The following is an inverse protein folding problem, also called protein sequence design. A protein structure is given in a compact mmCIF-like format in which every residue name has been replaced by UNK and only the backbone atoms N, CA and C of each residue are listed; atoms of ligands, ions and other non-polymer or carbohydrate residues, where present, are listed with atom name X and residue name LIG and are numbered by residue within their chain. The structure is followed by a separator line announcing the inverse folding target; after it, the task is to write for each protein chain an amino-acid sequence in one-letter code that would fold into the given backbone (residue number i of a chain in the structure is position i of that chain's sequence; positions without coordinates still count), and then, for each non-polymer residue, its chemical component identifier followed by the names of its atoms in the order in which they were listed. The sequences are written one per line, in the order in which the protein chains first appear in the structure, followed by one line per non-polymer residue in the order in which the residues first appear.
data_IF_495893654200
#
_entry.id   IF_495893654200
#
_cell.length_a   1.000
_cell.length_b   1.000
_cell.length_c   1.000
_cell.angle_alpha   90.00
_cell.angle_beta   90.00
_cell.angle_gamma   90.00
#
_symmetry.space_group_name_H-M   'P 1'
#
loop_
_entity.id
_entity.type
_entity.pdbx_description
1 polymer ?
#
# COMPACT_ATOMS: atom_id res chain seq x y z
N UNK A 1 -27.93 1.46 -32.75
CA UNK A 1 -26.18 1.96 -32.10
C UNK A 1 -26.68 2.67 -30.68
N UNK A 2 -26.33 1.24 -29.51
CA UNK A 2 -27.03 1.76 -28.59
C UNK A 2 -25.61 2.81 -28.19
N UNK A 3 -25.66 3.78 -27.32
CA UNK A 3 -24.63 4.99 -26.66
C UNK A 3 -24.84 4.43 -25.56
N UNK A 4 -23.13 3.89 -25.26
CA UNK A 4 -23.52 3.12 -23.56
C UNK A 4 -22.72 4.28 -23.41
N UNK A 5 -23.39 4.78 -22.04
CA UNK A 5 -23.19 5.95 -21.46
C UNK A 5 -21.82 5.52 -20.73
N UNK A 6 -20.73 6.55 -21.12
CA UNK A 6 -19.38 6.39 -20.24
C UNK A 6 -19.73 6.31 -18.41
N UNK A 7 -20.47 7.29 -18.22
CA UNK A 7 -20.52 8.21 -16.74
C UNK A 7 -21.34 6.69 -15.70
N UNK A 8 -21.48 5.38 -16.23
CA UNK A 8 -21.62 4.20 -15.13
C UNK A 8 -20.32 3.40 -14.86
N UNK A 9 -19.40 3.91 -15.34
CA UNK A 9 -18.20 3.15 -14.79
C UNK A 9 -17.26 3.47 -13.37
N UNK A 10 -18.51 4.19 -12.54
CA UNK A 10 -17.38 4.49 -11.14
C UNK A 10 -17.61 3.04 -10.19
N UNK A 11 -16.79 2.37 -9.64
CA UNK A 11 -16.69 1.21 -8.80
C UNK A 11 -17.63 1.62 -7.84
N UNK A 12 -18.37 1.10 -7.65
CA UNK A 12 -19.92 0.82 -6.89
C UNK A 12 -19.87 0.15 -5.70
N UNK A 13 -18.97 -0.05 -5.21
CA UNK A 13 -18.89 -0.65 -3.89
C UNK A 13 -17.52 -0.97 -3.46
N UNK A 14 -16.83 -0.21 -2.38
CA UNK A 14 -15.65 -0.43 -1.36
C UNK A 14 -15.72 -0.63 -0.76
N UNK A 15 -15.91 -2.13 -0.16
CA UNK A 15 -16.39 -2.49 1.06
C UNK A 15 -14.92 -2.77 2.15
N UNK A 16 -14.42 -1.35 3.35
CA UNK A 16 -13.09 -1.37 3.82
C UNK A 16 -13.44 -1.77 5.30
N UNK A 17 -12.72 -2.68 6.02
CA UNK A 17 -12.80 -3.10 7.15
C UNK A 17 -11.14 -2.75 7.60
N UNK A 18 -11.71 -2.04 8.69
CA UNK A 18 -10.16 -1.91 9.55
C UNK A 18 -10.01 -2.05 10.90
N UNK A 19 -9.00 -3.18 11.14
CA UNK A 19 -8.72 -3.39 12.68
C UNK A 19 -7.45 -2.88 12.77
N UNK A 20 -7.78 -2.35 14.02
CA UNK A 20 -6.64 -2.45 15.39
C UNK A 20 -6.37 -2.78 16.40
N UNK A 21 -5.27 -3.47 16.68
CA UNK A 21 -5.20 -3.62 17.75
C UNK A 21 -3.70 -3.07 18.64
N UNK A 22 -3.89 -3.10 20.06
CA UNK A 22 -2.56 -2.48 20.36
C UNK A 22 -1.56 -3.77 20.58
N UNK A 23 -0.22 -3.03 20.64
CA UNK A 23 0.64 -3.83 20.91
C UNK A 23 1.12 -3.91 22.12
N UNK A 24 1.89 -4.71 23.03
CA UNK A 24 2.45 -3.69 23.92
C UNK A 24 4.18 -3.79 23.73
N UNK A 25 4.44 -2.52 23.54
CA UNK A 25 6.31 -2.77 23.29
C UNK A 25 7.46 -3.46 24.49
N UNK A 26 6.83 -3.09 25.37
CA UNK A 26 7.43 -2.95 26.68
C UNK A 26 6.92 -4.03 27.39
N UNK A 27 6.39 -5.05 26.68
CA UNK A 27 5.25 -5.86 27.71
C UNK A 27 6.44 -7.59 28.55
N UNK A 28 7.54 -7.30 28.26
CA UNK A 28 8.84 -8.12 28.75
C UNK A 28 8.88 -7.51 30.20
N UNK A 29 9.30 -6.40 30.69
CA UNK A 29 9.18 -5.58 31.75
C UNK A 29 7.94 -5.65 32.76
N UNK A 30 7.35 -6.74 32.16
CA UNK A 30 6.17 -6.92 33.51
C UNK A 30 6.64 -8.63 33.51
N UNK A 31 7.38 -8.98 33.80
CA UNK A 31 7.62 -10.40 33.64
C UNK A 31 7.67 -10.58 35.39
N UNK A 32 6.72 -11.46 36.44
CA UNK A 32 6.25 -12.66 35.37
C UNK A 32 5.22 -12.60 34.60
N UNK A 33 4.27 -11.53 34.60
CA UNK A 33 3.34 -11.18 34.40
C UNK A 33 2.70 -10.95 32.87
N UNK A 34 2.18 -11.49 32.01
CA UNK A 34 2.07 -10.90 30.31
C UNK A 34 0.64 -10.16 30.74
N UNK A 35 0.49 -8.60 30.68
CA UNK A 35 -0.54 -8.09 30.83
C UNK A 35 -1.43 -8.02 29.45
N UNK A 36 -2.46 -8.46 29.46
CA UNK A 36 -3.47 -8.66 28.22
C UNK A 36 -4.25 -7.25 28.05
N UNK A 37 -4.95 -6.34 29.06
CA UNK A 37 -5.38 -5.34 29.27
C UNK A 37 -4.83 -3.81 29.24
N UNK A 38 -4.83 -2.79 28.85
CA UNK A 38 -4.38 -1.54 29.00
C UNK A 38 -3.90 -0.73 30.31
N UNK A 39 -5.16 -1.77 31.54
CA UNK A 39 -4.93 -1.23 32.94
C UNK A 39 -3.59 -1.85 33.62
N UNK A 40 -3.55 -3.07 33.50
CA UNK A 40 -2.79 -4.17 33.77
C UNK A 40 -0.94 -3.44 33.17
N UNK A 41 -1.03 -3.47 32.13
CA UNK A 41 -0.02 -2.79 31.02
C UNK A 41 0.42 -1.25 31.85
N UNK A 42 -0.54 -0.53 32.05
CA UNK A 42 -0.09 1.08 32.88
C UNK A 42 0.30 0.82 33.85
N UNK A 43 -0.46 -0.36 35.04
CA UNK A 43 0.41 -0.63 36.30
C UNK A 43 1.38 -1.12 36.91
N UNK A 44 1.96 -2.23 35.66
CA UNK A 44 3.52 -2.74 35.37
C UNK A 44 4.22 -1.86 35.27
N UNK A 45 4.00 -0.79 34.20
CA UNK A 45 5.08 -0.05 33.60
C UNK A 45 5.35 1.02 33.57
N UNK A 46 4.16 0.80 35.30
CA UNK A 46 4.30 2.77 35.67
C UNK A 46 3.61 4.09 34.93
N UNK A 47 2.67 3.34 34.11
CA UNK A 47 2.16 4.73 33.13
C UNK A 47 3.36 5.30 32.03
N UNK A 48 4.63 4.32 31.83
CA UNK A 48 5.70 4.70 31.03
C UNK A 48 5.85 3.94 29.99
N UNK A 49 5.21 3.06 29.99
CA UNK A 49 5.23 2.12 28.47
C UNK A 49 4.89 2.07 27.08
N UNK A 50 5.53 1.63 26.58
CA UNK A 50 5.18 2.53 24.74
C UNK A 50 4.21 1.10 24.04
N UNK A 51 3.45 2.00 23.58
CA UNK A 51 1.75 1.08 23.26
C UNK A 51 1.99 1.33 21.12
N UNK A 52 2.48 0.72 20.36
CA UNK A 52 2.37 0.08 19.52
C UNK A 52 0.33 -0.04 19.07
N UNK A 53 0.66 0.41 17.77
CA UNK A 53 -0.83 -0.07 17.00
C UNK A 53 -0.67 -1.05 15.89
N UNK A 54 -1.08 -2.74 15.88
CA UNK A 54 -1.10 -3.45 14.92
C UNK A 54 -2.43 -2.44 14.21
N UNK A 55 -2.29 -2.34 13.01
CA UNK A 55 -3.36 -2.20 11.97
C UNK A 55 -3.40 -2.98 10.67
N UNK A 56 -4.25 -3.76 10.82
CA UNK A 56 -5.02 -4.34 9.52
C UNK A 56 -5.77 -3.67 8.71
N UNK A 57 -5.99 -3.97 7.52
CA UNK A 57 -7.07 -3.72 6.24
C UNK A 57 -7.63 -4.51 5.30
N UNK A 58 -8.62 -5.13 5.64
CA UNK A 58 -9.67 -5.61 4.91
C UNK A 58 -9.92 -5.21 3.46
N UNK A 59 -10.06 -4.98 1.98
CA UNK A 59 -10.32 -4.38 1.23
C UNK A 59 -10.89 -5.60 -0.10
N UNK A 60 -12.37 -5.28 0.07
CA UNK A 60 -13.16 -5.96 -1.29
C UNK A 60 -13.00 -4.99 -2.56
N UNK A 61 -12.77 -5.15 -3.63
CA UNK A 61 -12.28 -4.64 -4.68
C UNK A 61 -13.49 -5.26 -5.87
N UNK A 62 -14.55 -5.09 -6.20
CA UNK A 62 -15.61 -5.98 -7.14
C UNK A 62 -15.19 -4.67 -8.41
N UNK A 63 -14.87 -5.18 -9.48
CA UNK A 63 -15.64 -4.45 -10.82
C UNK A 63 -16.77 -4.39 -10.62
N UNK A 64 -17.58 -3.40 -11.53
CA UNK A 64 -19.02 -3.31 -11.99
C UNK A 64 -19.68 -4.21 -12.52
N UNK A 65 -19.23 -3.96 -13.32
CA UNK A 65 -19.50 -5.04 -14.85
C UNK A 65 -18.45 -5.89 -15.12
N UNK A 66 -18.85 -7.37 -15.46
CA UNK A 66 -18.05 -8.09 -16.27
C UNK A 66 -18.99 -8.47 -17.17
N UNK A 67 -18.05 -7.65 -17.90
CA UNK A 67 -18.47 -8.01 -19.73
C UNK A 67 -18.53 -8.97 -20.34
N UNK A 68 -19.26 -9.47 -21.22
CA UNK A 68 -19.48 -10.69 -21.84
C UNK A 68 -17.86 -11.39 -22.17
N UNK A 69 -17.02 -12.24 -22.36
CA UNK A 69 -16.14 -13.04 -23.29
C UNK A 69 -15.78 -12.50 -24.49
N UNK A 70 -15.00 -11.85 -25.21
CA UNK A 70 -13.69 -12.35 -24.82
C UNK A 70 -13.31 -10.44 -24.57
N UNK A 71 -14.26 -9.41 -23.45
CA UNK A 71 -14.14 -8.36 -23.17
C UNK A 71 -13.32 -8.34 -21.65
N UNK A 72 -14.28 -9.23 -20.68
CA UNK A 72 -13.92 -9.45 -19.50
C UNK A 72 -12.17 -10.08 -19.35
N UNK A 73 -11.63 -11.18 -20.12
CA UNK A 73 -10.35 -11.46 -19.68
C UNK A 73 -9.19 -10.30 -19.82
N UNK A 74 -9.57 -9.41 -20.63
CA UNK A 74 -8.76 -8.47 -21.06
C UNK A 74 -8.94 -7.32 -19.49
N UNK A 75 -10.03 -7.01 -19.27
CA UNK A 75 -10.28 -6.16 -18.20
C UNK A 75 -10.21 -6.75 -17.03
N UNK A 76 -9.78 -7.93 -16.84
CA UNK A 76 -9.70 -8.65 -15.84
C UNK A 76 -7.79 -8.07 -15.56
N UNK A 77 -7.39 -8.73 -16.43
CA UNK A 77 -6.22 -8.33 -16.59
C UNK A 77 -5.54 -7.21 -16.14
N UNK A 78 -6.44 -5.83 -16.51
CA UNK A 78 -5.97 -4.41 -16.68
C UNK A 78 -6.56 -4.01 -15.10
N UNK A 79 -7.54 -4.33 -14.76
CA UNK A 79 -7.67 -4.46 -13.45
C UNK A 79 -6.82 -5.01 -12.21
N UNK A 80 -6.38 -6.39 -12.31
CA UNK A 80 -5.58 -6.62 -11.63
C UNK A 80 -4.43 -6.38 -11.38
N UNK A 81 -3.42 -5.86 -12.48
CA UNK A 81 -2.71 -5.07 -12.87
C UNK A 81 -2.20 -4.11 -11.84
N UNK A 82 -3.66 -3.15 -12.13
CA UNK A 82 -3.75 -1.73 -11.68
C UNK A 82 -3.99 -1.45 -10.08
N UNK A 83 -4.91 -2.72 -10.24
CA UNK A 83 -4.90 -2.75 -7.92
C UNK A 83 -3.80 -3.28 -7.25
N UNK A 84 -2.54 -4.61 -8.39
CA UNK A 84 -1.57 -5.02 -7.84
C UNK A 84 -0.60 -3.92 -7.23
N UNK A 85 -0.73 -2.68 -8.43
CA UNK A 85 0.30 -1.38 -8.37
C UNK A 85 -0.53 -0.73 -7.04
N UNK A 86 -1.26 -0.39 -7.00
CA UNK A 86 -1.93 0.17 -5.76
C UNK A 86 -1.33 -0.40 -3.98
N UNK A 87 -2.06 -1.59 -4.30
CA UNK A 87 -1.40 -2.27 -3.37
C UNK A 87 -0.03 -2.01 -2.55
N UNK A 88 0.86 -2.31 -3.60
CA UNK A 88 2.15 -2.32 -3.65
C UNK A 88 2.34 -0.34 -2.87
N UNK A 89 2.22 0.46 -3.76
CA UNK A 89 2.29 1.89 -3.15
C UNK A 89 1.88 1.87 -1.89
N UNK A 90 0.55 1.21 -1.05
CA UNK A 90 0.13 1.86 -0.20
C UNK A 90 1.45 0.31 0.77
N UNK A 91 2.05 -0.22 0.69
CA UNK A 91 2.69 -1.45 1.01
C UNK A 91 3.92 -0.19 1.51
N UNK A 92 4.93 0.30 0.42
CA UNK A 92 5.90 1.13 0.25
C UNK A 92 5.67 2.32 1.37
N UNK A 93 4.30 2.80 0.89
CA UNK A 93 4.39 4.25 2.11
C UNK A 93 4.32 3.86 3.67
N UNK A 94 3.75 2.69 3.65
CA UNK A 94 3.64 2.06 5.29
C UNK A 94 4.35 2.05 5.57
N UNK A 95 5.42 1.29 5.06
CA UNK A 95 7.15 1.16 5.82
C UNK A 95 7.80 2.63 5.56
N UNK A 96 7.66 3.55 4.62
CA UNK A 96 7.93 4.78 4.51
C UNK A 96 7.66 5.31 5.98
N UNK A 97 6.10 5.52 6.31
CA UNK A 97 5.70 5.99 7.57
C UNK A 97 6.28 5.22 8.61
N UNK A 98 6.31 4.03 8.48
CA UNK A 98 6.61 2.75 9.73
C UNK A 98 8.87 3.60 10.32
N UNK A 99 9.39 3.26 9.16
CA UNK A 99 10.82 3.86 9.32
C UNK A 99 11.44 5.33 9.76
N UNK A 100 10.31 6.27 9.29
CA UNK A 100 10.17 7.84 9.16
C UNK A 100 9.97 7.81 11.07
N UNK A 101 9.57 6.98 11.66
CA UNK A 101 9.71 6.85 13.02
C UNK A 101 10.88 6.84 13.58
N UNK A 102 11.16 5.67 12.87
CA UNK A 102 12.35 4.89 13.43
C UNK A 102 13.84 5.79 13.62
N UNK A 103 13.86 6.45 12.46
CA UNK A 103 14.73 7.85 12.17
C UNK A 103 14.94 8.57 12.94
N UNK A 104 13.67 9.47 13.47
CA UNK A 104 14.35 10.48 14.90
C UNK A 104 14.86 9.98 16.31
N UNK A 105 14.89 8.76 15.95
CA UNK A 105 16.12 7.86 17.38
C UNK A 105 16.95 6.95 17.24
N UNK A 106 17.51 6.99 15.67
CA UNK A 106 18.69 6.39 15.53
C UNK A 106 19.69 6.76 14.69
N UNK A 107 20.49 7.30 15.23
CA UNK A 107 21.92 7.28 14.42
C UNK A 107 22.19 5.94 13.89
N UNK A 108 22.21 5.75 12.61
CA UNK A 108 23.11 4.63 12.21
C UNK A 108 22.80 3.82 11.16
N UNK A 109 23.68 4.27 9.87
CA UNK A 109 23.99 3.47 8.87
C UNK A 109 23.03 2.43 8.42
N UNK A 110 22.11 2.79 7.25
CA UNK A 110 22.73 2.52 5.49
C UNK A 110 23.05 1.22 5.24
N UNK A 111 22.63 0.28 5.21
CA UNK A 111 22.77 -1.08 4.23
C UNK A 111 22.31 -1.36 3.87
N UNK A 112 21.41 -0.91 2.39
CA UNK A 112 21.00 -1.41 1.31
C UNK A 112 20.96 -0.80 -0.04
N UNK A 113 21.89 -1.41 -0.78
CA UNK A 113 22.74 -0.84 -2.27
C UNK A 113 23.21 -1.61 -3.12
N UNK A 114 22.01 -2.28 -3.59
CA UNK A 114 22.25 -3.07 -5.16
C UNK A 114 21.19 -2.96 -6.44
N UNK A 115 19.80 -2.62 -6.12
CA UNK A 115 19.08 -3.26 -6.87
C UNK A 115 18.14 -1.91 -6.86
N UNK A 116 18.58 -0.65 -6.47
CA UNK A 116 17.47 0.67 -6.31
C UNK A 116 17.44 1.82 -7.70
N UNK A 117 18.19 1.21 -8.65
CA UNK A 117 18.33 2.44 -9.57
C UNK A 117 17.32 2.74 -10.54
N UNK A 118 16.55 2.21 -10.30
CA UNK A 118 15.08 2.41 -10.87
C UNK A 118 13.83 2.67 -9.63
N UNK A 119 14.17 1.87 -8.76
CA UNK A 119 12.90 2.18 -7.23
C UNK A 119 12.96 3.44 -6.93
N UNK A 120 14.22 3.80 -6.79
CA UNK A 120 14.99 4.79 -5.88
C UNK A 120 14.26 6.18 -6.22
N UNK A 121 14.00 6.30 -7.42
CA UNK A 121 13.88 7.73 -8.26
C UNK A 121 11.75 8.01 -7.20
N UNK A 122 11.46 6.58 -8.03
CA UNK A 122 9.95 6.03 -7.07
C UNK A 122 9.86 6.54 -5.68
N UNK A 123 10.67 6.02 -5.28
CA UNK A 123 10.78 6.01 -3.68
C UNK A 123 10.94 8.00 -3.33
N UNK A 124 11.61 8.67 -3.44
CA UNK A 124 12.22 9.99 -3.66
C UNK A 124 10.25 10.74 -3.84
N UNK A 125 9.54 10.29 -4.17
CA UNK A 125 8.09 10.86 -4.95
C UNK A 125 7.24 10.83 -3.48
N UNK A 126 6.85 11.92 -2.85
CA UNK A 126 5.91 11.75 -1.59
C UNK A 126 4.75 11.52 -2.27
N UNK A 127 4.04 11.11 -2.05
CA UNK A 127 2.43 10.83 -2.33
C UNK A 127 1.95 9.50 -3.29
N UNK A 128 1.05 8.82 -2.91
CA UNK A 128 1.03 7.44 -3.64
C UNK A 128 -0.09 7.88 -5.23
N UNK A 129 -0.33 9.09 -5.04
CA UNK A 129 -0.94 9.99 -6.28
C UNK A 129 -0.10 10.15 -7.28
N UNK A 130 1.15 10.74 -6.80
CA UNK A 130 2.07 11.36 -7.88
C UNK A 130 3.02 9.97 -8.39
N UNK A 131 3.52 9.23 -7.47
CA UNK A 131 3.96 7.42 -7.65
C UNK A 131 2.84 7.04 -8.85
N UNK A 132 1.57 7.12 -8.52
CA UNK A 132 1.02 6.22 -9.12
C UNK A 132 0.45 6.78 -10.95
N UNK A 133 0.81 8.25 -10.82
CA UNK A 133 1.01 8.91 -12.15
C UNK A 133 1.90 8.99 -12.67
N UNK A 134 3.47 8.36 -11.88
CA UNK A 134 4.47 8.08 -12.75
C UNK A 134 4.30 6.80 -14.03
N UNK A 135 4.32 6.05 -12.65
CA UNK A 135 3.90 4.37 -13.22
C UNK A 135 3.16 3.91 -14.30
N UNK A 136 2.19 5.20 -14.43
CA UNK A 136 1.11 5.23 -15.54
C UNK A 136 1.78 5.78 -16.83
N UNK A 137 2.85 7.30 -17.23
CA UNK A 137 2.98 7.60 -17.59
C UNK A 137 4.42 6.92 -18.15
N UNK A 138 5.25 6.16 -17.44
CA UNK A 138 6.38 5.07 -17.51
C UNK A 138 5.45 4.14 -18.73
N UNK A 139 4.37 3.51 -18.15
CA UNK A 139 3.93 2.69 -18.79
C UNK A 139 3.67 2.38 -20.09
N UNK A 140 3.84 3.73 -20.74
CA UNK A 140 2.90 4.00 -22.37
C UNK A 140 4.58 3.80 -23.13
N UNK A 141 4.17 3.31 -23.98
CA UNK A 141 5.05 2.47 -24.91
C UNK A 141 5.29 3.69 -25.52
N UNK A 142 6.91 4.45 -25.04
CA UNK A 142 7.60 5.26 -26.27
C UNK A 142 7.62 4.63 -27.03
N UNK A 143 6.36 5.37 -27.97
CA UNK A 143 6.21 4.90 -29.50
C UNK A 143 7.61 5.87 -30.27
N UNK A 144 8.33 4.83 -30.78
CA UNK A 144 9.27 4.83 -32.09
C UNK A 144 9.87 3.68 -32.01
N UNK A 145 9.75 3.10 -33.03
CA UNK A 145 10.23 3.46 -34.37
C UNK A 145 9.59 3.00 -36.14
N UNK A 146 8.85 3.62 -37.35
CA UNK A 146 8.18 3.54 -37.88
C UNK A 146 8.80 1.55 -39.14
N UNK A 147 7.85 1.21 -39.27
CA UNK A 147 7.85 0.18 -40.67
C UNK A 147 8.07 1.54 -41.87
N UNK A 148 9.75 0.36 -41.97
CA UNK A 148 9.95 1.25 -43.94
C UNK A 148 9.81 -0.46 -44.39
N UNK A 149 8.65 -0.69 -45.47
CA UNK A 149 8.54 -1.81 -45.87
C UNK A 149 9.50 -1.27 -47.36
N UNK A 150 10.32 -1.94 -47.86
CA UNK A 150 10.86 -2.50 -49.35
C UNK A 150 10.79 -3.75 -49.47
#
# INVERSE_FOLDING_TARGET
MSEFPMHKLLPKKIARHWRVEPVFVDEETCFPFKPKTWAEYCSCTGGKGRIGSKVSLDQLIQAVIVPPPPISWYLRGITSKTTEMLIHDLLVEAARLKGAFDAENSNDDLRFSKEINEHHRVGEIHGIKQRWNLHRRNAKPSGKRMLTAA
#
